data_IF_862905368390
#
_entry.id   IF_862905368390
#
_cell.length_a   1.000
_cell.length_b   1.000
_cell.length_c   1.000
_cell.angle_alpha   90.00
_cell.angle_beta   90.00
_cell.angle_gamma   90.00
#
_symmetry.space_group_name_H-M   'P 1'
#
loop_
_entity.id
_entity.type
_entity.pdbx_description
1 polymer ?
#
# COMPACT_ATOMS: atom_id res chain seq x y z
N UNK A 1 23.32 -37.60 32.17
CA UNK A 1 21.94 -37.40 32.43
C UNK A 1 20.81 -36.58 31.06
N UNK A 2 21.22 -37.09 30.17
CA UNK A 2 21.37 -36.65 28.69
C UNK A 2 20.13 -37.92 27.88
N UNK A 3 18.88 -38.39 28.57
CA UNK A 3 18.74 -39.93 27.74
C UNK A 3 17.30 -39.48 28.11
N UNK A 4 16.62 -38.44 28.51
CA UNK A 4 15.05 -38.59 28.80
C UNK A 4 14.22 -37.40 28.07
N UNK A 5 14.82 -36.27 27.09
CA UNK A 5 14.19 -35.60 26.40
C UNK A 5 14.28 -35.52 25.40
N UNK A 6 14.01 -37.13 24.58
CA UNK A 6 13.74 -37.31 22.91
C UNK A 6 13.21 -38.93 22.56
N UNK A 7 12.13 -38.77 23.42
CA UNK A 7 11.00 -39.73 23.35
C UNK A 7 9.35 -38.82 23.09
N UNK A 8 9.30 -37.67 22.72
CA UNK A 8 8.34 -37.12 22.65
C UNK A 8 8.20 -36.51 21.40
N UNK A 9 8.94 -36.33 20.59
CA UNK A 9 9.16 -35.52 19.32
C UNK A 9 8.49 -36.65 18.34
N UNK A 10 8.94 -38.10 18.08
CA UNK A 10 8.74 -38.78 16.73
C UNK A 10 7.29 -39.19 16.31
N UNK A 11 6.38 -38.98 17.97
CA UNK A 11 4.92 -38.92 17.18
C UNK A 11 4.16 -38.37 16.83
N UNK A 12 4.17 -37.01 16.71
CA UNK A 12 3.53 -35.64 16.62
C UNK A 12 4.11 -35.32 15.30
N UNK A 13 5.42 -35.68 14.92
CA UNK A 13 5.88 -35.36 13.53
C UNK A 13 5.53 -36.02 12.26
N UNK A 14 4.65 -37.37 12.34
CA UNK A 14 4.03 -37.86 11.01
C UNK A 14 2.72 -37.92 10.66
N UNK A 15 2.10 -37.24 11.66
CA UNK A 15 -0.08 -36.60 11.96
C UNK A 15 0.47 -35.13 11.17
N UNK A 16 1.28 -34.26 11.02
CA UNK A 16 1.40 -33.09 10.56
C UNK A 16 2.00 -32.66 9.16
N UNK A 17 2.31 -34.19 8.56
CA UNK A 17 2.66 -33.62 7.11
C UNK A 17 1.62 -34.73 6.00
N UNK A 18 0.35 -35.04 6.49
CA UNK A 18 -0.92 -34.95 5.25
C UNK A 18 -2.16 -34.49 5.76
N UNK A 19 -1.64 -33.43 6.39
CA UNK A 19 -3.01 -32.46 6.02
C UNK A 19 -3.50 -31.09 4.58
N UNK A 20 -3.75 -31.82 3.98
CA UNK A 20 -4.45 -30.50 2.91
C UNK A 20 -3.95 -30.28 1.95
N UNK A 21 -3.48 -30.77 1.12
CA UNK A 21 -3.80 -30.54 -0.57
C UNK A 21 -5.01 -30.68 -0.24
N UNK A 22 -5.86 -29.77 0.09
CA UNK A 22 -7.37 -29.96 0.08
C UNK A 22 -7.71 -29.18 -1.53
N UNK A 23 -7.59 -30.35 -1.83
CA UNK A 23 -8.70 -30.44 -3.46
C UNK A 23 -10.05 -30.62 -3.20
N UNK A 24 -10.54 -29.49 -1.80
CA UNK A 24 -11.90 -29.44 -2.04
C UNK A 24 -12.37 -29.04 -3.07
N UNK A 25 -13.27 -30.22 -3.45
CA UNK A 25 -14.26 -29.24 -4.00
C UNK A 25 -15.30 -28.91 -3.13
N UNK A 26 -15.01 -27.30 -3.46
CA UNK A 26 -15.82 -26.70 -2.41
C UNK A 26 -17.24 -27.82 -2.61
N UNK A 27 -18.38 -27.76 -1.90
CA UNK A 27 -19.64 -28.42 -1.81
C UNK A 27 -19.83 -27.53 -3.71
N UNK A 28 -20.21 -28.77 -4.24
CA UNK A 28 -21.10 -27.86 -5.99
C UNK A 28 -22.37 -27.62 -4.92
N UNK A 29 -22.65 -26.10 -4.82
CA UNK A 29 -24.28 -25.62 -4.74
C UNK A 29 -24.96 -26.24 -5.57
N UNK A 30 -25.88 -26.91 -5.13
CA UNK A 30 -27.00 -27.48 -6.08
C UNK A 30 -27.02 -26.52 -7.11
N UNK A 31 -27.71 -27.02 -8.54
CA UNK A 31 -27.88 -26.24 -9.63
C UNK A 31 -29.41 -25.58 -9.15
N UNK A 32 -29.74 -25.50 -7.65
CA UNK A 32 -30.61 -24.96 -7.48
C UNK A 32 -30.75 -24.57 -5.88
N UNK A 33 -30.21 -23.30 -6.72
CA UNK A 33 -30.42 -22.26 -5.33
C UNK A 33 -31.65 -21.69 -5.07
N UNK A 34 -32.63 -22.46 -4.20
CA UNK A 34 -33.39 -22.28 -3.65
C UNK A 34 -33.89 -20.84 -3.40
N UNK A 35 -34.65 -20.17 -4.67
CA UNK A 35 -35.58 -19.04 -5.18
C UNK A 35 -36.13 -19.39 -3.87
N UNK A 36 -36.40 -17.94 -3.46
CA UNK A 36 -37.65 -17.42 -2.40
C UNK A 36 -38.26 -18.24 -1.68
N UNK A 37 -37.93 -18.21 -0.34
CA UNK A 37 -38.64 -17.83 0.77
C UNK A 37 -39.92 -17.05 0.55
N UNK A 38 -41.71 -17.48 1.16
CA UNK A 38 -42.65 -16.91 1.23
C UNK A 38 -42.48 -15.01 1.31
N UNK A 39 -42.34 -14.79 0.07
CA UNK A 39 -41.97 -12.84 0.17
C UNK A 39 -41.00 -12.38 -0.43
N UNK A 40 -40.01 -13.08 -0.92
CA UNK A 40 -38.79 -12.64 -1.87
C UNK A 40 -37.34 -12.35 -0.97
N UNK A 41 -37.00 -13.42 0.01
CA UNK A 41 -35.99 -13.16 0.71
C UNK A 41 -34.75 -13.56 0.84
N UNK A 42 -33.48 -13.33 0.68
CA UNK A 42 -32.34 -13.78 0.81
C UNK A 42 -31.24 -14.77 1.47
N UNK A 43 -31.48 -16.54 1.65
CA UNK A 43 -30.85 -16.76 2.60
C UNK A 43 -29.53 -17.28 2.01
N UNK A 44 -28.60 -17.13 2.78
CA UNK A 44 -26.85 -17.19 2.78
C UNK A 44 -26.43 -18.57 2.71
N UNK A 45 -26.75 -19.17 3.69
CA UNK A 45 -26.51 -20.60 4.80
C UNK A 45 -27.48 -21.59 4.49
N UNK A 46 -27.50 -22.74 4.16
CA UNK A 46 -28.63 -23.64 4.62
C UNK A 46 -28.90 -23.99 5.80
N UNK A 47 -27.88 -23.45 6.70
CA UNK A 47 -27.88 -23.93 8.17
C UNK A 47 -28.15 -22.91 9.02
N UNK A 48 -28.87 -21.39 8.13
CA UNK A 48 -29.07 -20.53 9.01
C UNK A 48 -30.70 -20.58 9.37
N UNK A 49 -30.71 -20.76 11.07
CA UNK A 49 -31.75 -21.43 11.36
C UNK A 49 -33.16 -19.68 11.36
N UNK A 50 -33.82 -20.04 11.14
CA UNK A 50 -34.79 -18.13 11.26
C UNK A 50 -35.35 -18.05 12.68
N UNK A 51 -35.49 -19.12 13.67
CA UNK A 51 -35.88 -18.14 14.42
C UNK A 51 -35.15 -17.53 15.28
N UNK A 52 -33.89 -17.31 15.06
CA UNK A 52 -33.32 -16.09 16.03
C UNK A 52 -32.89 -15.03 15.41
N UNK A 53 -33.55 -14.77 13.97
CA UNK A 53 -32.53 -13.67 13.35
C UNK A 53 -34.11 -13.46 12.31
N UNK A 54 -33.40 -11.87 11.57
CA UNK A 54 -34.48 -11.15 10.85
C UNK A 54 -34.33 -12.09 9.22
N UNK A 55 -35.45 -11.98 8.99
CA UNK A 55 -35.39 -13.05 7.59
C UNK A 55 -34.76 -12.16 6.39
N UNK A 56 -34.04 -11.75 6.29
CA UNK A 56 -33.54 -10.70 5.51
C UNK A 56 -32.68 -10.13 5.67
N UNK A 57 -30.94 -10.51 5.70
CA UNK A 57 -29.85 -10.22 5.98
C UNK A 57 -29.31 -9.26 5.38
N UNK A 58 -29.15 -9.55 4.05
CA UNK A 58 -29.06 -8.18 3.52
C UNK A 58 -30.62 -8.17 2.04
N UNK A 59 -30.46 -7.18 1.74
CA UNK A 59 -31.18 -6.83 0.58
C UNK A 59 -30.96 -7.63 -1.15
N UNK A 60 -29.47 -7.20 -1.03
CA UNK A 60 -29.32 -7.00 -2.37
C UNK A 60 -28.41 -8.53 -2.44
N UNK A 61 -28.11 -8.90 -4.19
CA UNK A 61 -27.41 -10.32 -4.20
C UNK A 61 -25.90 -10.20 -4.96
N UNK A 62 -25.46 -11.14 -3.94
CA UNK A 62 -23.98 -10.58 -4.25
C UNK A 62 -23.28 -11.11 -5.52
N UNK A 63 -24.29 -11.72 -6.65
CA UNK A 63 -23.99 -12.21 -7.47
C UNK A 63 -23.92 -11.07 -8.72
N UNK A 64 -25.09 -9.82 -8.25
CA UNK A 64 -25.10 -8.37 -9.46
C UNK A 64 -24.72 -7.65 -8.63
N UNK A 65 -24.31 -7.70 -7.28
CA UNK A 65 -23.88 -6.58 -6.61
C UNK A 65 -23.02 -5.16 -6.78
N UNK A 66 -23.32 -4.23 -6.84
CA UNK A 66 -22.37 -3.35 -7.37
C UNK A 66 -22.44 -2.00 -6.58
N UNK A 67 -21.58 -1.45 -5.56
CA UNK A 67 -21.96 -1.14 -4.63
C UNK A 67 -22.29 0.68 -5.09
N UNK A 68 -22.75 1.13 -4.35
CA UNK A 68 -23.66 2.81 -4.92
C UNK A 68 -22.62 3.73 -4.78
N UNK A 69 -21.52 4.02 -5.69
CA UNK A 69 -20.94 5.24 -5.12
C UNK A 69 -20.86 6.30 -4.81
N UNK A 70 -22.18 6.82 -5.09
CA UNK A 70 -23.15 8.14 -5.00
C UNK A 70 -23.41 8.28 -3.81
N UNK A 71 -23.41 7.27 -2.85
CA UNK A 71 -23.50 7.12 -1.32
C UNK A 71 -22.30 7.80 -0.33
N UNK A 72 -20.92 8.01 -1.05
CA UNK A 72 -20.07 8.53 -0.59
C UNK A 72 -19.98 9.77 -1.03
N UNK A 73 -19.81 10.75 -0.03
CA UNK A 73 -19.08 12.66 -0.69
C UNK A 73 -17.94 12.47 -1.27
N UNK A 74 -17.09 11.70 -1.55
CA UNK A 74 -15.79 11.66 -2.34
C UNK A 74 -16.23 10.46 -3.24
N UNK A 75 -17.49 10.06 -3.65
CA UNK A 75 -17.60 8.92 -4.78
C UNK A 75 -16.30 7.73 -4.34
N UNK A 76 -15.73 7.68 -3.40
CA UNK A 76 -14.76 6.38 -2.93
C UNK A 76 -15.99 5.08 -2.08
N UNK A 77 -15.67 4.08 -2.67
CA UNK A 77 -16.17 3.12 -1.74
C UNK A 77 -14.98 2.89 -1.01
N UNK A 78 -15.31 2.89 0.52
CA UNK A 78 -14.51 2.99 1.28
C UNK A 78 -14.41 1.70 2.36
N UNK A 79 -15.29 0.37 2.34
CA UNK A 79 -15.80 -1.11 2.72
C UNK A 79 -15.88 -1.70 1.76
N UNK A 80 -15.27 -3.19 1.83
CA UNK A 80 -15.90 -4.15 0.73
C UNK A 80 -17.10 -4.99 1.27
N UNK A 81 -17.84 -4.87 0.22
CA UNK A 81 -19.40 -5.17 0.84
C UNK A 81 -20.37 -4.54 1.19
N UNK A 82 -21.64 -4.31 2.36
CA UNK A 82 -22.42 -3.77 2.85
C UNK A 82 -21.78 -3.25 3.92
N UNK A 83 -22.09 -1.77 3.78
CA UNK A 83 -21.56 -0.23 4.60
C UNK A 83 -22.55 -0.79 5.93
N UNK A 84 -21.70 -0.86 7.12
CA UNK A 84 -22.30 -0.67 8.18
C UNK A 84 -22.56 0.85 8.31
N UNK A 85 -23.67 1.51 8.71
CA UNK A 85 -23.96 2.83 8.58
C UNK A 85 -22.38 3.84 8.99
N UNK A 86 -22.70 4.72 8.37
CA UNK A 86 -21.32 5.53 8.38
C UNK A 86 -20.97 6.39 9.73
N UNK A 87 -20.35 5.93 10.39
CA UNK A 87 -20.00 6.45 11.57
C UNK A 87 -20.39 7.89 11.88
N UNK A 88 -21.31 8.56 13.04
CA UNK A 88 -22.01 9.78 13.11
C UNK A 88 -20.63 10.72 13.41
N UNK A 89 -19.95 11.29 13.15
CA UNK A 89 -19.01 12.66 12.85
C UNK A 89 -17.49 12.07 13.08
N UNK A 90 -17.01 12.00 11.74
CA UNK A 90 -15.48 11.85 11.67
C UNK A 90 -14.42 12.65 12.84
N UNK A 91 -15.56 14.31 13.58
CA UNK A 91 -14.78 15.25 13.91
C UNK A 91 -14.60 15.05 15.60
N UNK A 92 -15.62 13.96 16.44
CA UNK A 92 -15.05 13.28 17.47
C UNK A 92 -13.65 13.09 17.56
N UNK A 93 -12.72 13.38 18.90
CA UNK A 93 -11.44 12.42 18.76
C UNK A 93 -11.41 11.22 19.64
N UNK A 94 -12.69 10.80 19.42
CA UNK A 94 -13.19 8.75 19.78
C UNK A 94 -13.11 8.03 19.25
N UNK A 95 -11.90 8.28 18.10
CA UNK A 95 -11.84 7.26 16.85
C UNK A 95 -11.39 5.76 17.69
N UNK A 96 -10.80 6.21 19.14
CA UNK A 96 -10.02 4.67 19.57
C UNK A 96 -11.07 4.12 20.73
N UNK A 97 -12.04 4.77 20.77
CA UNK A 97 -13.30 3.96 21.74
C UNK A 97 -14.13 3.44 20.34
N UNK A 98 -13.84 3.69 19.53
CA UNK A 98 -15.24 3.78 18.41
C UNK A 98 -14.92 2.23 17.80
N UNK A 99 -13.15 1.71 17.55
CA UNK A 99 -12.95 1.05 16.79
C UNK A 99 -12.64 -0.13 17.48
N UNK A 100 -12.49 -0.18 19.03
CA UNK A 100 -12.95 -1.60 20.08
C UNK A 100 -14.23 -1.92 20.14
N UNK A 101 -14.97 -0.77 20.35
CA UNK A 101 -16.58 -1.25 20.37
C UNK A 101 -16.78 -2.08 19.02
N UNK A 102 -16.33 -1.94 18.01
CA UNK A 102 -16.60 -2.04 16.46
C UNK A 102 -16.08 -3.76 16.46
N UNK A 103 -14.18 -3.79 17.15
CA UNK A 103 -13.76 -4.76 16.76
C UNK A 103 -14.50 -5.90 18.02
N UNK A 104 -15.17 -5.86 19.06
CA UNK A 104 -15.48 -6.50 20.16
C UNK A 104 -16.92 -6.54 19.71
N UNK A 105 -18.22 -6.10 19.05
CA UNK A 105 -19.37 -6.45 18.55
C UNK A 105 -18.66 -7.43 17.17
N UNK A 106 -17.97 -7.22 16.74
CA UNK A 106 -17.51 -8.07 15.39
C UNK A 106 -16.83 -9.54 15.89
N UNK A 107 -16.31 -9.27 16.95
CA UNK A 107 -15.86 -10.44 17.89
C UNK A 107 -16.74 -11.19 17.95
N UNK A 108 -18.09 -10.67 18.76
CA UNK A 108 -19.19 -11.08 19.27
C UNK A 108 -19.84 -11.95 18.41
N UNK A 109 -20.15 -11.31 17.43
CA UNK A 109 -20.80 -12.04 16.11
C UNK A 109 -19.99 -13.11 15.46
N UNK A 110 -19.03 -13.07 15.49
CA UNK A 110 -17.88 -14.26 14.71
C UNK A 110 -18.23 -15.33 15.87
N UNK A 111 -18.19 -15.22 17.19
CA UNK A 111 -18.42 -16.18 17.97
C UNK A 111 -19.32 -16.83 18.08
N UNK A 112 -20.94 -16.00 17.94
CA UNK A 112 -21.88 -16.96 17.66
C UNK A 112 -22.29 -17.83 16.62
N UNK A 113 -21.55 -16.94 15.31
CA UNK A 113 -21.65 -17.67 13.96
C UNK A 113 -20.71 -19.61 14.00
N UNK A 114 -19.62 -19.35 14.82
CA UNK A 114 -18.47 -20.49 14.78
C UNK A 114 -19.49 -21.81 15.38
N UNK A 115 -18.61 -22.72 14.54
CA UNK A 115 -17.68 -22.94 13.64
C UNK A 115 -18.02 -22.06 11.72
N UNK A 116 -19.23 -21.38 11.76
CA UNK A 116 -19.48 -21.21 10.07
C UNK A 116 -19.12 -19.86 10.36
N UNK A 117 -19.08 -19.36 8.94
CA UNK A 117 -18.43 -18.09 8.36
C UNK A 117 -19.60 -16.96 8.86
N UNK A 118 -19.81 -15.81 8.83
CA UNK A 118 -20.99 -14.89 9.20
C UNK A 118 -21.60 -14.47 7.95
N UNK A 119 -22.65 -13.76 8.11
CA UNK A 119 -23.62 -13.89 6.77
C UNK A 119 -22.81 -12.45 5.81
N UNK A 120 -22.04 -11.50 6.84
CA UNK A 120 -21.08 -10.83 6.04
C UNK A 120 -19.49 -11.47 5.43
N UNK A 121 -19.02 -12.25 6.06
CA UNK A 121 -18.11 -13.14 5.03
C UNK A 121 -18.65 -13.92 4.02
N UNK A 122 -19.76 -14.88 4.08
CA UNK A 122 -20.64 -15.15 3.12
C UNK A 122 -20.49 -14.39 1.87
N UNK A 123 -21.39 -13.30 1.86
CA UNK A 123 -21.61 -11.98 0.94
C UNK A 123 -19.86 -12.24 0.53
N UNK A 124 -19.33 -11.50 1.14
CA UNK A 124 -17.72 -11.15 0.73
C UNK A 124 -17.20 -11.76 -0.06
N UNK A 125 -17.21 -13.77 0.32
CA UNK A 125 -16.61 -14.46 -0.03
C UNK A 125 -17.21 -14.65 -1.76
N UNK A 126 -18.12 -14.35 -1.62
CA UNK A 126 -18.95 -14.45 -3.28
C UNK A 126 -18.54 -13.51 -4.07
N UNK A 127 -18.51 -11.91 -3.50
CA UNK A 127 -17.34 -11.06 -4.52
C UNK A 127 -16.17 -11.47 -4.63
N UNK A 128 -15.35 -11.75 -3.40
CA UNK A 128 -13.96 -12.02 -3.74
C UNK A 128 -13.86 -13.37 -4.94
N UNK A 129 -15.18 -14.47 -4.72
CA UNK A 129 -14.93 -15.06 -6.43
C UNK A 129 -15.05 -14.78 -7.34
N UNK A 130 -15.71 -13.59 -7.52
CA UNK A 130 -16.29 -12.46 -8.98
C UNK A 130 -14.93 -11.80 -9.07
N UNK A 131 -14.60 -11.39 -8.32
CA UNK A 131 -12.91 -10.74 -8.71
C UNK A 131 -11.82 -11.29 -9.14
N UNK A 132 -11.41 -12.53 -8.80
CA UNK A 132 -10.99 -13.25 -8.51
C UNK A 132 -11.09 -13.60 -10.03
N UNK A 133 -12.06 -14.14 -10.58
CA UNK A 133 -12.70 -14.42 -11.89
C UNK A 133 -12.21 -13.84 -13.15
N UNK A 134 -12.98 -12.30 -12.44
CA UNK A 134 -12.63 -10.63 -13.60
C UNK A 134 -11.13 -10.80 -13.39
N UNK A 135 -10.70 -10.93 -12.56
CA UNK A 135 -8.83 -10.92 -12.25
C UNK A 135 -7.74 -11.99 -13.31
N UNK A 136 -8.43 -13.17 -13.19
CA UNK A 136 -8.15 -14.01 -14.65
C UNK A 136 -8.82 -14.27 -15.81
N UNK A 137 -9.36 -13.11 -16.12
CA UNK A 137 -10.12 -13.25 -17.66
C UNK A 137 -9.54 -12.39 -18.41
N UNK A 138 -9.16 -13.07 -19.85
CA UNK A 138 -8.75 -12.52 -20.72
C UNK A 138 -9.25 -11.30 -21.19
N UNK A 139 -10.97 -11.48 -21.50
CA UNK A 139 -11.48 -10.04 -21.82
C UNK A 139 -11.10 -8.99 -20.72
N UNK A 140 -10.73 -8.87 -19.92
CA UNK A 140 -10.67 -8.00 -18.87
C UNK A 140 -9.65 -7.21 -18.57
N UNK A 141 -8.55 -8.13 -18.27
CA UNK A 141 -7.45 -7.95 -18.10
C UNK A 141 -6.37 -8.46 -19.31
N UNK A 142 -6.63 -8.91 -20.08
CA UNK A 142 -5.99 -9.42 -20.95
C UNK A 142 -4.66 -8.91 -21.65
N UNK A 143 -5.34 -7.81 -22.20
CA UNK A 143 -4.71 -6.47 -23.06
C UNK A 143 -3.15 -6.03 -21.83
N UNK A 144 -4.06 -5.53 -20.90
CA UNK A 144 -2.88 -4.79 -19.96
C UNK A 144 -2.14 -6.42 -19.81
N UNK A 145 -2.12 -6.96 -19.53
CA UNK A 145 -0.71 -8.06 -18.89
C UNK A 145 0.16 -7.81 -19.96
N UNK A 146 0.23 -6.96 -21.23
CA UNK A 146 1.35 -6.74 -22.21
C UNK A 146 1.45 -5.45 -22.01
N UNK A 147 1.26 -4.60 -20.37
CA UNK A 147 1.79 -2.97 -20.57
C UNK A 147 2.39 -3.29 -19.21
N UNK A 148 2.67 -1.82 -19.26
CA UNK A 148 3.73 -1.63 -17.89
C UNK A 148 2.58 0.19 -17.49
N UNK A 149 2.55 0.11 -16.37
CA UNK A 149 1.93 1.28 -15.73
C UNK A 149 3.38 1.95 -15.40
N UNK A 150 2.90 3.46 -15.67
CA UNK A 150 4.12 4.54 -14.53
C UNK A 150 3.09 4.94 -13.70
N UNK A 151 3.33 4.86 -12.25
CA UNK A 151 2.96 5.58 -11.58
C UNK A 151 3.34 6.12 -10.18
N UNK A 152 2.78 7.51 -9.56
CA UNK A 152 2.94 8.17 -8.70
C UNK A 152 2.56 7.41 -7.72
N UNK A 153 3.59 7.13 -6.84
CA UNK A 153 3.03 6.72 -5.26
C UNK A 153 3.33 7.84 -4.38
N UNK A 154 2.26 8.91 -3.40
CA UNK A 154 2.43 9.57 -2.97
C UNK A 154 1.81 9.28 -1.18
N UNK A 155 2.39 9.71 -0.44
CA UNK A 155 2.30 9.34 1.38
C UNK A 155 0.94 10.43 1.37
N UNK A 156 -0.03 9.98 2.05
CA UNK A 156 -1.21 10.82 2.32
C UNK A 156 -1.40 11.61 3.34
N UNK A 157 -2.64 12.02 3.90
CA UNK A 157 -2.75 12.82 4.99
C UNK A 157 -2.01 14.64 4.74
N UNK A 158 -1.75 15.28 3.73
CA UNK A 158 -1.39 16.46 3.24
C UNK A 158 0.50 16.11 3.06
N UNK A 159 1.06 15.16 3.07
CA UNK A 159 2.17 14.16 2.74
C UNK A 159 2.83 14.47 1.40
N UNK A 160 1.68 14.21 0.34
CA UNK A 160 1.85 14.53 -1.11
C UNK A 160 3.12 14.90 -1.68
N UNK A 161 3.06 16.16 -1.11
CA UNK A 161 4.11 17.32 -1.36
C UNK A 161 5.44 16.79 -0.92
N UNK A 162 5.63 16.32 0.01
CA UNK A 162 6.92 16.22 0.66
C UNK A 162 7.43 14.46 0.41
N UNK A 163 6.37 13.89 0.45
CA UNK A 163 6.64 12.34 0.21
C UNK A 163 6.15 11.26 -0.98
N UNK A 164 6.97 11.50 -2.26
CA UNK A 164 6.70 10.88 -3.21
C UNK A 164 7.87 10.12 -3.73
N UNK A 165 7.53 8.77 -4.94
CA UNK A 165 8.33 7.91 -5.94
C UNK A 165 7.29 8.02 -6.99
N UNK A 166 8.14 8.07 -8.07
CA UNK A 166 7.54 8.16 -9.71
C UNK A 166 8.68 6.60 -10.01
N UNK A 167 7.08 5.47 -10.68
CA UNK A 167 8.05 4.19 -11.19
C UNK A 167 7.67 3.50 -12.14
N UNK A 168 8.06 2.76 -12.85
CA UNK A 168 7.33 2.07 -13.73
C UNK A 168 7.24 0.45 -13.10
N UNK A 169 6.38 -0.18 -13.52
CA UNK A 169 6.13 -1.93 -13.49
C UNK A 169 5.15 -2.12 -14.01
N UNK A 170 5.25 -4.02 -14.53
CA UNK A 170 4.48 -4.30 -15.40
C UNK A 170 3.26 -4.06 -14.60
N UNK A 171 2.06 -4.27 -15.37
CA UNK A 171 0.74 -4.18 -15.05
C UNK A 171 0.26 -5.89 -14.34
N UNK A 172 0.96 -6.72 -15.05
CA UNK A 172 0.83 -7.78 -14.31
C UNK A 172 1.57 -8.33 -13.52
N UNK A 173 2.49 -7.11 -12.51
CA UNK A 173 2.81 -7.47 -11.30
C UNK A 173 2.04 -7.87 -10.31
N UNK A 174 2.30 -8.94 -9.46
CA UNK A 174 1.50 -9.93 -8.27
C UNK A 174 1.53 -8.25 -7.53
N UNK A 175 0.57 -7.66 -6.57
CA UNK A 175 0.38 -7.05 -5.50
C UNK A 175 1.22 -7.54 -4.41
N UNK A 176 1.94 -8.75 -4.35
CA UNK A 176 2.31 -8.98 -3.20
C UNK A 176 4.12 -8.94 -3.78
N UNK A 177 4.29 -9.07 -5.08
CA UNK A 177 5.97 -9.15 -5.31
C UNK A 177 5.73 -7.44 -5.77
N UNK A 178 5.00 -6.24 -5.51
CA UNK A 178 4.69 -4.83 -5.98
C UNK A 178 5.12 -4.47 -4.87
N UNK A 179 4.65 -5.21 -3.40
CA UNK A 179 4.56 -4.84 -2.23
C UNK A 179 6.36 -5.21 -1.76
N UNK A 180 6.79 -6.18 -1.98
CA UNK A 180 8.02 -6.94 -1.54
C UNK A 180 9.32 -6.13 -2.04
N UNK A 181 9.28 -6.68 -3.39
CA UNK A 181 10.08 -6.30 -4.48
C UNK A 181 10.32 -5.07 -4.81
N UNK A 182 9.13 -4.17 -4.76
CA UNK A 182 9.38 -2.63 -5.55
C UNK A 182 8.73 -1.82 -4.34
N UNK A 183 8.18 -1.71 -3.71
CA UNK A 183 7.60 -0.86 -2.80
C UNK A 183 8.35 -0.97 -1.46
N UNK A 184 8.97 -1.74 -1.11
CA UNK A 184 9.52 -1.27 0.04
C UNK A 184 10.76 -1.17 -0.04
N UNK A 185 11.66 -1.67 -1.32
CA UNK A 185 13.18 -0.77 -1.41
C UNK A 185 13.23 0.38 -1.87
N UNK A 186 11.69 0.87 -2.78
CA UNK A 186 12.09 2.48 -3.19
C UNK A 186 11.47 3.55 -1.78
N UNK A 187 11.12 3.12 -1.03
CA UNK A 187 10.72 3.41 0.28
C UNK A 187 11.89 3.81 1.08
N UNK A 188 12.42 2.09 0.77
CA UNK A 188 13.40 1.89 1.76
C UNK A 188 13.10 2.10 3.37
N UNK A 189 12.01 0.75 3.41
CA UNK A 189 11.28 0.22 3.90
C UNK A 189 12.52 -1.19 4.31
N UNK A 190 11.72 -1.79 5.46
CA UNK A 190 12.60 -2.81 6.05
C UNK A 190 11.78 -4.31 5.44
N UNK A 191 12.13 -5.05 4.53
CA UNK A 191 11.38 -6.35 4.01
C UNK A 191 10.97 -7.40 5.40
N UNK A 192 9.86 -7.67 4.89
CA UNK A 192 9.21 -8.49 6.07
C UNK A 192 8.72 -8.03 7.30
N UNK A 193 8.83 -6.83 7.40
CA UNK A 193 8.59 -5.80 8.57
C UNK A 193 7.28 -6.08 8.88
N UNK A 194 6.81 -4.86 8.84
CA UNK A 194 4.86 -4.54 8.36
C UNK A 194 4.26 -5.24 7.58
N UNK A 195 2.93 -5.53 7.59
CA UNK A 195 1.59 -5.94 7.26
C UNK A 195 1.35 -4.73 6.06
N UNK A 196 0.47 -4.90 5.03
CA UNK A 196 -0.11 -4.12 4.38
C UNK A 196 -0.96 -4.14 4.15
N UNK A 197 -1.88 -3.79 3.34
CA UNK A 197 -3.49 -3.81 2.43
C UNK A 197 -3.45 -2.76 1.16
N UNK A 198 -3.74 -3.10 0.04
CA UNK A 198 -4.30 -2.67 -1.16
C UNK A 198 -6.08 -2.61 -1.06
N UNK A 199 -6.38 -1.48 -1.28
CA UNK A 199 -8.29 -1.08 -1.37
C UNK A 199 -7.93 -0.50 -2.96
N UNK A 200 -9.08 -1.32 -3.38
CA UNK A 200 -9.89 -0.61 -4.13
C UNK A 200 -10.70 0.11 -4.23
N UNK A 201 -10.64 1.48 -4.90
CA UNK A 201 -11.34 2.40 -4.24
C UNK A 201 -12.79 2.58 -5.48
N UNK A 202 -12.97 1.44 -6.27
CA UNK A 202 -14.25 1.35 -6.93
C UNK A 202 -15.35 0.39 -6.61
N UNK A 203 -15.04 -0.65 -5.70
CA UNK A 203 -15.99 -1.49 -4.78
C UNK A 203 -15.65 -2.20 -3.44
N UNK A 204 -14.31 -1.21 -2.71
CA UNK A 204 -13.68 -0.99 -1.77
C UNK A 204 -13.19 -2.20 -1.28
N UNK A 205 -12.97 -3.32 -2.01
CA UNK A 205 -12.20 -4.39 -1.83
C UNK A 205 -11.05 -4.36 -1.16
N UNK A 206 -10.38 -4.85 -0.03
CA UNK A 206 -9.38 -4.90 0.55
C UNK A 206 -8.77 -6.36 0.40
N UNK A 207 -7.27 -6.34 0.46
CA UNK A 207 -6.02 -7.16 -0.49
C UNK A 207 -5.00 -7.24 0.28
N UNK A 208 -4.36 -8.29 0.36
CA UNK A 208 -3.14 -7.71 1.04
C UNK A 208 -2.82 -9.20 1.75
N UNK A 209 -1.89 -9.15 2.61
CA UNK A 209 -0.92 -10.57 3.37
C UNK A 209 -2.39 -11.51 4.24
N UNK A 210 -2.44 -13.07 4.34
CA UNK A 210 -2.98 -13.23 4.85
C UNK A 210 -2.61 -13.10 6.46
N UNK A 211 -3.46 -13.35 7.41
CA UNK A 211 -2.90 -13.11 8.83
C UNK A 211 -1.62 -13.61 9.68
N UNK A 212 -1.37 -14.65 9.19
CA UNK A 212 -0.68 -15.70 10.00
C UNK A 212 0.88 -15.51 8.50
N UNK A 213 0.70 -14.59 8.29
CA UNK A 213 1.76 -14.29 6.86
C UNK A 213 3.32 -13.84 7.79
N UNK A 214 3.29 -13.80 8.82
CA UNK A 214 4.55 -13.79 9.57
C UNK A 214 4.79 -11.73 9.94
N UNK A 215 4.11 -11.22 9.44
CA UNK A 215 4.67 -9.14 9.96
C UNK A 215 3.76 -9.22 11.12
N UNK A 216 4.38 -8.46 12.01
CA UNK A 216 4.39 -8.21 13.44
C UNK A 216 3.22 -7.85 13.88
N UNK A 217 2.88 -6.60 13.24
CA UNK A 217 1.57 -5.79 13.30
C UNK A 217 -0.02 -6.59 12.37
N UNK A 218 -0.34 -8.07 11.95
CA UNK A 218 -1.22 -8.51 11.46
C UNK A 218 -2.27 -8.52 12.39
N UNK A 219 -2.44 -8.38 13.52
CA UNK A 219 -3.15 -8.32 14.72
C UNK A 219 -4.07 -6.75 14.14
N UNK A 220 -3.79 -5.75 13.92
CA UNK A 220 -4.28 -4.36 13.42
C UNK A 220 -5.16 -4.83 12.12
N UNK A 221 -4.89 -5.70 11.23
CA UNK A 221 -6.02 -6.06 10.44
C UNK A 221 -7.26 -6.18 10.63
N UNK A 222 -7.54 -6.66 11.82
CA UNK A 222 -9.16 -6.95 11.94
C UNK A 222 -9.92 -5.93 12.58
N UNK A 223 -8.89 -4.91 13.04
CA UNK A 223 -9.37 -3.88 13.63
C UNK A 223 -9.91 -2.62 12.47
N UNK A 224 -9.10 -2.59 10.97
CA UNK A 224 -9.38 -1.78 9.89
C UNK A 224 -10.16 -2.50 9.17
N UNK A 225 -10.39 -3.79 9.39
CA UNK A 225 -11.18 -4.46 8.05
C UNK A 225 -11.81 -5.57 8.46
N UNK A 226 -12.76 -5.85 7.78
CA UNK A 226 -13.54 -7.08 8.07
C UNK A 226 -12.83 -8.12 7.56
N UNK A 227 -12.53 -8.00 6.22
CA UNK A 227 -11.76 -8.91 5.37
C UNK A 227 -10.49 -8.72 4.92
N UNK A 228 -9.56 -9.43 4.31
CA UNK A 228 -8.44 -8.96 3.66
C UNK A 228 -8.17 -10.79 2.83
N UNK A 229 -8.47 -10.01 1.77
CA UNK A 229 -8.18 -11.23 0.30
C UNK A 229 -6.80 -11.23 0.06
N UNK A 230 -6.43 -12.67 -0.32
CA UNK A 230 -5.03 -12.96 -0.28
C UNK A 230 -4.59 -12.58 -1.86
N UNK A 231 -3.48 -11.41 -0.93
CA UNK A 231 -2.73 -10.85 -2.60
C UNK A 231 -1.65 -11.57 -3.73
N UNK A 232 -1.48 -12.64 -3.33
CA UNK A 232 -0.31 -13.33 -3.79
C UNK A 232 -0.56 -14.09 -5.50
N UNK A 233 -1.92 -13.88 -5.79
CA UNK A 233 -2.20 -14.36 -7.45
C UNK A 233 -2.83 -13.14 -7.90
N UNK A 234 -3.03 -12.01 -7.00
CA UNK A 234 -3.74 -10.58 -7.56
C UNK A 234 -2.88 -9.97 -8.69
N UNK A 235 -2.89 -9.79 -9.86
CA UNK A 235 -1.95 -8.90 -10.97
C UNK A 235 -2.77 -7.34 -10.05
N UNK A 236 -1.81 -6.24 -10.25
CA UNK A 236 -2.25 -4.98 -10.06
C UNK A 236 -3.13 -4.30 -10.94
N UNK A 237 -3.27 -4.81 -11.96
CA UNK A 237 -4.11 -4.71 -13.72
C UNK A 237 -5.26 -5.40 -12.86
N UNK A 238 -5.61 -5.71 -11.83
CA UNK A 238 -7.17 -5.94 -11.39
C UNK A 238 -7.77 -4.75 -10.57
N UNK A 239 -6.76 -4.09 -10.02
CA UNK A 239 -7.00 -2.80 -9.10
C UNK A 239 -7.39 -1.50 -10.55
N UNK A 240 -6.00 -1.45 -11.03
CA UNK A 240 -5.54 -0.04 -12.16
C UNK A 240 -5.96 -0.89 -13.35
N UNK A 241 -6.08 0.15 -14.28
CA UNK A 241 -6.49 -0.27 -16.26
C UNK A 241 -6.33 0.53 -16.68
N UNK A 242 -6.29 2.19 -16.26
CA UNK A 242 -6.36 3.15 -17.03
C UNK A 242 -5.66 4.39 -16.80
N UNK A 243 -5.03 5.25 -17.43
CA UNK A 243 -4.70 6.89 -16.69
C UNK A 243 -5.52 7.14 -16.06
N UNK A 244 -4.98 7.95 -15.25
CA UNK A 244 -5.98 8.45 -13.78
C UNK A 244 -6.22 7.43 -12.90
N UNK A 245 -6.65 6.20 -12.65
CA UNK A 245 -6.97 5.20 -12.31
C UNK A 245 -6.19 5.07 -10.71
N UNK A 246 -6.61 5.18 -9.51
CA UNK A 246 -5.64 4.84 -8.82
C UNK A 246 -6.37 3.57 -7.46
N UNK A 247 -5.57 2.95 -5.87
CA UNK A 247 -5.90 2.56 -5.37
C UNK A 247 -4.98 2.85 -3.74
N UNK A 248 -5.81 2.92 -2.79
CA UNK A 248 -5.37 3.00 -1.83
C UNK A 248 -4.07 1.58 -1.57
N UNK A 249 -2.96 2.47 -0.91
CA UNK A 249 -1.80 0.96 -0.09
C UNK A 249 -1.49 1.42 1.19
N UNK A 250 -1.99 1.09 2.35
CA UNK A 250 -1.76 0.95 3.57
C UNK A 250 -0.50 0.07 3.80
N UNK A 251 0.93 0.88 4.31
CA UNK A 251 2.13 0.13 5.41
C UNK A 251 2.11 0.12 6.42
N UNK A 252 2.77 -0.70 7.38
CA UNK A 252 1.96 -0.71 9.11
C UNK A 252 1.06 -0.49 9.41
N UNK A 253 0.26 -1.72 9.65
CA UNK A 253 -0.98 -1.45 9.86
C UNK A 253 -0.92 -1.20 11.72
N UNK A 254 -0.14 -1.07 12.24
CA UNK A 254 -0.16 0.11 13.38
C UNK A 254 -0.36 1.43 13.18
N UNK A 255 0.97 1.94 12.67
CA UNK A 255 0.64 3.49 12.67
C UNK A 255 0.03 3.69 10.86
N UNK A 256 -0.70 3.08 10.26
CA UNK A 256 -1.27 3.42 9.15
C UNK A 256 -0.64 4.29 7.76
N UNK A 257 0.53 4.47 7.37
CA UNK A 257 0.98 4.89 6.56
C UNK A 257 0.12 4.81 5.08
N UNK A 258 -0.63 5.49 4.86
CA UNK A 258 -1.65 5.18 3.34
C UNK A 258 -1.17 6.39 2.40
N UNK A 259 -1.31 5.25 1.58
CA UNK A 259 -0.54 6.07 0.09
C UNK A 259 -1.34 5.89 -1.29
N UNK A 260 -1.47 7.01 -2.17
CA UNK A 260 -2.39 6.49 -2.75
C UNK A 260 -1.17 6.09 -4.03
N UNK A 261 -1.25 5.32 -4.99
CA UNK A 261 -0.99 4.80 -5.69
C UNK A 261 -1.95 5.19 -7.26
N UNK A 262 -0.96 6.20 -7.83
CA UNK A 262 -1.97 6.66 -9.03
C UNK A 262 -1.29 5.91 -10.52
N UNK A 263 -1.90 5.56 -11.50
CA UNK A 263 -1.60 5.68 -12.86
C UNK A 263 -1.54 6.79 -13.83
N UNK A 264 -0.12 7.34 -13.99
CA UNK A 264 0.09 8.57 -14.64
C UNK A 264 0.13 7.85 -16.16
N UNK A 265 0.61 6.92 -16.78
CA UNK A 265 0.59 6.39 -18.31
C UNK A 265 0.74 5.10 -17.82
N UNK A 266 0.01 4.37 -19.67
CA UNK A 266 0.40 3.18 -19.50
C UNK A 266 1.56 2.98 -20.17
N UNK A 267 1.84 2.47 -21.05
CA UNK A 267 2.67 2.27 -21.95
C UNK A 267 3.06 0.38 -22.53
N UNK A 268 3.16 0.47 -23.56
CA UNK A 268 3.65 -0.86 -23.84
C UNK A 268 4.60 -1.63 -23.18
N UNK A 269 4.25 -2.84 -22.89
CA UNK A 269 5.50 -3.42 -22.39
C UNK A 269 6.21 -4.06 -23.40
N UNK A 270 7.93 -3.44 -22.97
CA UNK A 270 9.48 -3.72 -23.91
C UNK A 270 9.88 -4.92 -23.05
N UNK A 271 9.55 -6.30 -23.67
CA UNK A 271 10.09 -7.32 -23.04
C UNK A 271 11.80 -7.42 -23.06
N UNK A 272 12.61 -6.72 -23.67
CA UNK A 272 13.61 -6.31 -23.99
C UNK A 272 14.36 -5.39 -22.66
N UNK A 273 13.54 -4.62 -22.09
CA UNK A 273 13.78 -3.52 -21.03
C UNK A 273 13.64 -4.03 -19.85
N UNK A 274 14.50 -3.56 -18.82
CA UNK A 274 14.10 -3.74 -17.56
C UNK A 274 12.89 -3.89 -17.13
N UNK A 275 11.71 -4.49 -16.62
CA UNK A 275 10.39 -4.39 -16.71
C UNK A 275 9.59 -3.46 -15.59
N UNK A 276 11.06 -3.04 -14.57
CA UNK A 276 10.64 -2.29 -13.31
C UNK A 276 11.69 -1.46 -13.12
N UNK A 277 11.32 0.06 -12.99
CA UNK A 277 12.52 1.24 -12.95
C UNK A 277 11.62 2.59 -12.45
N UNK A 278 12.96 2.30 -11.02
CA UNK A 278 12.21 3.73 -10.13
C UNK A 278 13.04 5.00 -10.93
N UNK A 279 12.12 6.48 -11.50
CA UNK A 279 12.65 7.34 -12.13
C UNK A 279 13.04 8.62 -11.19
N UNK A 280 12.20 8.32 -10.11
CA UNK A 280 12.18 9.99 -9.25
C UNK A 280 11.08 9.85 -7.72
N UNK A 281 11.87 10.62 -7.03
CA UNK A 281 11.37 10.25 -5.92
C UNK A 281 11.48 11.67 -5.15
N UNK A 282 10.64 12.01 -4.06
CA UNK A 282 10.97 13.41 -3.03
C UNK A 282 10.47 12.52 -1.65
N UNK A 283 11.65 13.19 -0.56
CA UNK A 283 11.30 13.34 0.70
C UNK A 283 11.96 11.67 1.03
N UNK A 284 12.42 11.65 2.06
CA UNK A 284 12.58 10.52 3.49
C UNK A 284 11.13 10.08 3.22
N UNK A 285 11.23 8.33 3.79
CA UNK A 285 9.83 7.50 3.79
C UNK A 285 9.77 8.00 5.39
N UNK A 286 8.71 7.93 6.03
CA UNK A 286 8.60 7.39 7.32
C UNK A 286 9.11 6.42 7.80
N UNK A 287 10.36 6.92 9.15
CA UNK A 287 11.19 6.03 9.81
C UNK A 287 10.24 4.66 10.11
N UNK A 288 10.71 3.62 10.31
CA UNK A 288 10.37 2.24 10.56
C UNK A 288 9.88 2.86 12.13
N UNK A 289 8.82 2.45 13.01
CA UNK A 289 8.84 2.45 14.37
C UNK A 289 9.03 3.94 15.16
N UNK A 290 9.18 5.10 14.43
CA UNK A 290 9.80 6.18 14.16
C UNK A 290 9.45 6.87 15.69
N UNK A 291 9.86 6.18 16.79
CA UNK A 291 10.07 6.67 18.27
C UNK A 291 10.78 8.46 18.14
N UNK A 292 10.14 9.11 18.39
CA UNK A 292 10.29 10.82 18.51
C UNK A 292 9.94 11.82 17.46
N UNK A 293 9.28 11.33 16.67
CA UNK A 293 8.52 11.74 15.39
C UNK A 293 7.06 12.07 16.54
N UNK A 294 7.08 13.47 16.97
CA UNK A 294 5.51 13.57 17.62
C UNK A 294 4.48 12.99 17.19
N UNK A 295 4.52 11.82 18.30
CA UNK A 295 2.81 10.84 17.92
C UNK A 295 3.14 10.35 16.20
N UNK A 296 2.51 9.13 16.23
CA UNK A 296 2.53 8.12 15.30
C UNK A 296 1.47 8.53 14.17
N UNK A 297 1.55 8.25 12.72
CA UNK A 297 -0.39 8.22 11.36
C UNK A 297 0.71 9.33 10.91
N UNK A 298 -0.07 9.38 9.68
CA UNK A 298 0.24 10.60 9.00
C UNK A 298 -0.23 11.89 8.84
N UNK A 299 -0.86 12.27 9.65
CA UNK A 299 -1.53 13.67 10.08
C UNK A 299 -0.32 14.41 10.87
N UNK A 300 0.15 13.08 11.82
CA UNK A 300 1.39 14.05 12.91
C UNK A 300 2.75 13.83 11.93
N UNK A 301 3.23 13.38 11.33
CA UNK A 301 3.88 13.25 10.07
C UNK A 301 3.96 14.15 9.42
N UNK A 302 3.04 14.42 8.94
CA UNK A 302 2.74 15.91 7.80
C UNK A 302 3.10 17.05 9.06
N UNK A 303 2.49 17.31 10.02
CA UNK A 303 2.98 18.35 10.84
C UNK A 303 4.26 18.27 11.56
N UNK A 304 4.91 17.27 11.56
CA UNK A 304 6.49 17.29 11.64
C UNK A 304 7.45 17.77 10.46
N UNK A 305 7.35 17.39 9.20
CA UNK A 305 7.57 17.72 8.00
C UNK A 305 7.16 19.16 7.86
N UNK A 306 5.88 20.12 8.21
CA UNK A 306 6.09 21.22 8.74
C UNK A 306 6.75 22.12 9.52
N UNK A 307 6.69 21.71 10.26
CA UNK A 307 7.57 22.57 11.33
C UNK A 307 9.04 22.08 10.93
N UNK A 308 9.86 21.20 10.56
CA UNK A 308 10.80 21.03 9.91
C UNK A 308 11.19 21.38 8.96
N UNK A 309 10.68 22.19 7.91
CA UNK A 309 10.69 22.82 6.48
C UNK A 309 10.84 24.20 7.52
N UNK A 310 9.73 25.15 8.66
CA UNK A 310 10.20 26.37 9.10
C UNK A 310 11.52 26.24 10.26
N UNK A 311 11.74 25.48 11.31
CA UNK A 311 12.90 24.99 11.64
C UNK A 311 13.77 24.00 11.61
N UNK A 312 14.69 23.56 10.62
CA UNK A 312 15.08 22.27 10.90
C UNK A 312 16.49 22.24 11.64
N UNK A 313 16.49 23.37 13.02
CA UNK A 313 17.35 23.45 13.89
C UNK A 313 17.00 23.14 14.91
N UNK A 314 15.44 22.74 15.32
CA UNK A 314 14.94 22.56 16.29
C UNK A 314 14.62 20.91 16.53
N UNK A 315 14.73 19.97 15.31
CA UNK A 315 14.35 19.04 15.38
C UNK A 315 15.42 18.23 15.18
N UNK A 316 16.85 18.36 15.89
CA UNK A 316 18.08 17.34 15.45
C UNK A 316 17.79 16.30 16.52
N UNK A 317 17.26 16.32 18.00
CA UNK A 317 17.30 15.18 18.30
C UNK A 317 16.47 14.06 18.13
N UNK A 318 15.26 14.76 17.69
CA UNK A 318 14.55 13.81 17.27
C UNK A 318 15.25 12.73 15.84
N UNK A 319 15.43 13.64 14.88
CA UNK A 319 16.37 13.31 13.54
C UNK A 319 17.37 12.21 14.11
N UNK A 320 18.27 12.54 15.31
CA UNK A 320 19.18 11.45 15.57
C UNK A 320 18.55 10.10 16.15
N UNK A 321 17.63 10.43 16.91
CA UNK A 321 16.81 9.37 17.56
C UNK A 321 16.07 8.43 16.27
N UNK A 322 15.27 8.99 15.62
CA UNK A 322 14.75 8.61 14.32
C UNK A 322 16.17 7.65 13.48
N UNK A 323 16.98 8.13 13.57
CA UNK A 323 18.43 7.76 12.80
C UNK A 323 18.72 6.44 13.63
N UNK A 324 18.89 6.22 14.58
CA UNK A 324 19.39 5.58 15.66
C UNK A 324 18.53 4.27 16.17
N UNK A 325 17.17 4.47 16.11
CA UNK A 325 16.36 3.59 17.14
C UNK A 325 15.54 3.02 15.67
N UNK A 326 14.96 3.41 14.32
CA UNK A 326 14.31 2.75 12.80
C UNK A 326 15.47 2.00 12.50
N UNK A 327 14.20 0.62 12.07
CA UNK A 327 15.32 -0.55 12.18
C UNK A 327 16.24 -0.18 10.71
N UNK A 328 15.35 0.68 9.55
CA UNK A 328 15.77 0.82 8.07
C UNK A 328 16.71 1.84 8.37
N UNK A 329 17.13 2.51 9.16
CA UNK A 329 17.81 3.42 9.56
C UNK A 329 19.47 3.03 10.03
N UNK A 330 19.05 2.40 10.78
CA UNK A 330 20.17 2.01 12.32
C UNK A 330 20.72 0.36 12.19
N UNK A 331 20.05 -0.51 10.79
CA UNK A 331 20.15 -1.40 10.53
C UNK A 331 19.72 -1.60 9.15
N UNK A 332 19.54 -1.18 8.40
CA UNK A 332 19.64 -1.21 6.93
C UNK A 332 19.68 -2.37 5.92
N UNK A 333 18.86 -3.09 5.59
CA UNK A 333 19.29 -4.30 4.91
C UNK A 333 19.94 -4.90 3.87
N UNK A 334 20.33 -3.29 3.32
CA UNK A 334 21.99 -2.98 2.51
C UNK A 334 22.33 -2.34 2.44
N UNK A 335 23.83 -1.89 2.29
CA UNK A 335 24.63 -0.23 2.53
C UNK A 335 25.05 -0.22 3.76
N UNK A 336 26.01 0.95 3.87
CA UNK A 336 26.24 1.59 5.37
C UNK A 336 24.75 2.18 5.68
N UNK A 337 24.86 2.40 6.90
CA UNK A 337 23.99 3.49 7.73
C UNK A 337 23.93 4.74 7.16
N UNK A 338 22.72 5.17 7.46
CA UNK A 338 22.56 6.61 6.97
C UNK A 338 21.20 7.26 7.57
N UNK A 339 22.00 8.87 8.08
CA UNK A 339 20.75 9.33 8.27
C UNK A 339 19.56 9.46 8.60
N UNK A 340 18.34 9.73 9.15
CA UNK A 340 17.00 10.23 8.52
C UNK A 340 16.98 11.51 8.24
N UNK A 341 16.70 11.74 6.74
CA UNK A 341 16.79 13.57 6.34
C UNK A 341 15.00 13.46 5.73
N UNK A 342 14.61 14.18 6.69
CA UNK A 342 12.59 13.95 6.33
C UNK A 342 12.69 14.58 4.50
N UNK A 343 13.44 15.25 4.30
CA UNK A 343 13.26 16.26 2.76
C UNK A 343 14.44 15.61 1.73
N UNK A 344 15.05 14.71 1.67
CA UNK A 344 15.91 14.12 1.10
C UNK A 344 15.85 12.72 0.91
N UNK A 345 15.65 12.57 -0.87
CA UNK A 345 15.11 11.44 -1.46
C UNK A 345 16.82 11.16 -2.54
N UNK A 346 17.60 9.77 -2.06
CA UNK A 346 18.60 9.74 -2.61
C UNK A 346 17.98 8.42 -4.04
N UNK A 347 17.61 8.81 -5.41
CA UNK A 347 17.02 8.14 -6.22
C UNK A 347 18.39 6.79 -6.59
N UNK A 348 19.60 7.16 -6.57
CA UNK A 348 20.75 6.24 -7.18
C UNK A 348 20.30 5.09 -5.74
N UNK A 349 20.47 5.03 -4.68
CA UNK A 349 20.23 4.04 -3.76
C UNK A 349 19.34 3.53 -3.86
N UNK A 350 18.04 4.25 -4.16
CA UNK A 350 16.89 3.66 -4.01
C UNK A 350 16.54 2.69 -5.16
N UNK A 351 17.38 2.79 -6.42
CA UNK A 351 17.30 2.58 -7.44
C UNK A 351 18.54 1.02 -7.77
N UNK A 352 19.57 1.45 -6.63
CA UNK A 352 20.32 0.22 -5.97
C UNK A 352 19.87 -1.07 -5.48
N UNK A 353 19.01 -0.64 -4.33
CA UNK A 353 17.94 -1.35 -3.27
C UNK A 353 17.26 -2.16 -4.34
N UNK A 354 16.40 -1.44 -5.66
CA UNK A 354 15.28 -1.88 -6.41
C UNK A 354 16.08 -3.02 -7.12
N UNK A 355 17.61 -3.12 -7.66
CA UNK A 355 18.25 -3.61 -8.86
C UNK A 355 18.51 -4.82 -8.33
N UNK A 356 19.09 -4.85 -6.75
CA UNK A 356 19.63 -5.85 -6.01
C UNK A 356 18.26 -6.44 -5.26
N UNK A 357 17.43 -6.17 -5.10
CA UNK A 357 15.77 -6.99 -4.64
C UNK A 357 15.30 -7.52 -5.95
N UNK A 358 15.50 -6.85 -7.08
CA UNK A 358 14.67 -7.39 -8.55
C UNK A 358 16.05 -8.92 -8.84
N UNK A 359 17.10 -8.75 -8.37
CA UNK A 359 18.12 -9.89 -9.36
C UNK A 359 18.06 -11.59 -8.11
N UNK A 360 17.27 -11.06 -6.85
CA UNK A 360 17.46 -12.23 -6.21
C UNK A 360 18.93 -12.28 -5.12
N UNK A 361 18.59 -13.71 -4.54
CA UNK A 361 19.76 -13.82 -3.47
C UNK A 361 21.30 -14.03 -4.23
N UNK A 362 20.89 -14.41 -5.94
CA UNK A 362 22.52 -14.88 -6.81
C UNK A 362 23.59 -13.94 -6.99
N UNK A 363 22.79 -12.62 -6.64
CA UNK A 363 23.55 -11.59 -7.30
C UNK A 363 25.41 -11.22 -6.84
N UNK A 364 25.55 -12.27 -6.87
CA UNK A 364 27.72 -11.41 -6.07
C UNK A 364 27.76 -10.08 -6.22
N UNK A 365 27.68 -9.77 -4.83
CA UNK A 365 28.05 -8.12 -4.52
C UNK A 365 29.07 -7.37 -5.55
N UNK A 366 28.36 -6.74 -6.77
CA UNK A 366 29.68 -5.81 -7.32
C UNK A 366 28.87 -4.35 -7.72
N UNK A 367 28.90 -3.60 -6.22
CA UNK A 367 28.69 -2.28 -6.19
C UNK A 367 29.24 -1.27 -5.44
N UNK A 368 30.73 -0.97 -5.83
CA UNK A 368 31.43 0.29 -5.15
C UNK A 368 30.80 1.39 -4.62
N UNK A 369 30.10 1.10 -3.40
CA UNK A 369 29.27 2.09 -2.54
C UNK A 369 30.63 2.96 -2.82
N UNK A 370 29.96 4.31 -3.26
CA UNK A 370 30.45 5.24 -2.56
C UNK A 370 31.03 5.63 -1.40
N UNK A 371 31.90 6.68 -0.75
CA UNK A 371 32.35 6.75 0.56
C UNK A 371 30.83 7.56 1.82
N UNK A 372 29.82 7.25 0.91
CA UNK A 372 28.67 7.87 1.78
C UNK A 372 28.74 9.63 1.73
N UNK A 373 29.48 9.90 1.42
CA UNK A 373 29.31 11.29 0.95
C UNK A 373 28.42 11.86 0.14
N UNK A 374 27.28 12.56 0.17
CA UNK A 374 26.12 12.90 -1.32
C UNK A 374 26.79 13.56 -1.78
N UNK A 375 26.14 13.15 -3.02
CA UNK A 375 25.91 14.34 -4.05
C UNK A 375 24.88 13.91 -4.74
N UNK A 376 24.11 15.62 -4.55
CA UNK A 376 22.63 15.48 -5.06
C UNK A 376 22.31 15.73 -6.52
N UNK A 377 22.15 14.58 -7.58
CA UNK A 377 22.48 14.56 -8.92
C UNK A 377 21.32 15.00 -9.62
N UNK A 378 19.92 15.57 -9.09
CA UNK A 378 19.04 16.57 -9.55
C UNK A 378 18.74 17.69 -9.12
N UNK A 379 19.24 18.26 -10.15
CA UNK A 379 18.94 19.74 -9.26
C UNK A 379 16.82 19.88 -10.06
N UNK A 380 16.71 20.54 -8.85
CA UNK A 380 15.29 20.60 -9.16
C UNK A 380 15.26 22.10 -9.64
N UNK A 381 13.68 22.59 -9.99
CA UNK A 381 13.12 23.76 -10.09
C UNK A 381 13.64 24.67 -9.51
N UNK A 382 14.35 26.11 -9.81
CA UNK A 382 14.67 27.01 -8.31
C UNK A 382 13.58 27.86 -7.63
N UNK A 383 12.42 27.49 -8.40
CA UNK A 383 11.45 28.22 -7.57
C UNK A 383 10.06 27.27 -6.74
N UNK A 384 9.87 26.25 -7.66
CA UNK A 384 8.69 25.28 -6.71
C UNK A 384 9.52 24.03 -6.24
N UNK A 385 10.80 23.84 -6.60
CA UNK A 385 11.73 22.49 -6.47
C UNK A 385 11.55 21.38 -6.91
N UNK A 386 10.46 21.34 -8.28
CA UNK A 386 10.08 20.25 -8.98
C UNK A 386 11.39 19.67 -9.93
N UNK A 387 10.95 18.52 -10.37
CA UNK A 387 12.31 17.67 -10.14
C UNK A 387 12.29 16.66 -11.96
N UNK A 388 10.82 17.31 -12.80
CA UNK A 388 10.83 17.14 -14.49
C UNK A 388 11.69 16.82 -14.87
N UNK A 389 11.99 15.44 -15.76
CA UNK A 389 13.30 15.18 -16.78
C UNK A 389 13.71 16.45 -17.39
N UNK A 390 13.48 16.89 -18.15
CA UNK A 390 12.74 18.41 -18.92
C UNK A 390 13.02 19.49 -18.59
N UNK A 391 14.26 20.04 -17.32
CA UNK A 391 13.97 21.32 -16.36
C UNK A 391 15.11 22.38 -17.33
N UNK A 392 13.64 23.77 -17.99
CA UNK A 392 14.31 24.59 -18.79
C UNK A 392 15.40 25.15 -17.91
N UNK A 393 16.51 25.63 -19.10
CA UNK A 393 17.61 26.28 -18.24
C UNK A 393 17.06 27.90 -18.05
N UNK A 394 18.17 28.86 -17.78
CA UNK A 394 18.07 30.77 -18.05
C UNK A 394 18.70 30.28 -19.19
N UNK A 395 17.56 30.81 -20.59
CA UNK A 395 18.85 31.05 -22.23
C UNK A 395 19.74 32.01 -21.77
N UNK A 396 19.89 32.87 -21.27
CA UNK A 396 21.13 33.88 -20.73
C UNK A 396 21.92 33.25 -20.19
N UNK A 397 21.68 32.95 -19.19
CA UNK A 397 22.88 32.65 -18.18
C UNK A 397 23.70 31.17 -18.08
N UNK A 398 22.06 30.24 -18.84
CA UNK A 398 22.34 28.50 -18.57
C UNK A 398 22.55 28.21 -16.79
N UNK A 399 22.57 29.47 -15.98
CA UNK A 399 22.60 28.83 -14.61
C UNK A 399 21.03 28.17 -13.66
N UNK A 400 20.48 28.92 -13.62
CA UNK A 400 18.97 27.88 -12.63
C UNK A 400 18.14 27.56 -13.52
N UNK A 401 17.21 26.30 -13.31
CA UNK A 401 16.79 25.49 -14.27
C UNK A 401 15.38 25.75 -13.49
N UNK A 402 14.35 25.41 -14.29
CA UNK A 402 12.91 25.80 -14.39
C UNK A 402 11.98 24.89 -14.51
N UNK A 403 10.95 24.45 -14.02
CA UNK A 403 9.95 23.13 -14.45
C UNK A 403 9.06 23.93 -15.86
N UNK A 404 8.80 25.54 -15.52
CA UNK A 404 7.60 26.25 -16.33
C UNK A 404 8.44 27.27 -16.57
N UNK A 405 7.89 28.32 -17.33
CA UNK A 405 8.20 29.83 -17.88
C UNK A 405 7.75 30.48 -16.82
N UNK A 406 6.22 30.56 -16.56
CA UNK A 406 5.98 31.19 -14.80
C UNK A 406 6.78 30.98 -13.95
N UNK A 407 7.45 29.65 -13.65
CA UNK A 407 8.72 29.61 -12.44
C UNK A 407 9.83 30.73 -12.78
N UNK A 408 10.33 30.53 -14.14
CA UNK A 408 11.54 31.57 -14.36
C UNK A 408 11.33 32.55 -14.30
N UNK A 409 9.85 33.18 -14.64
CA UNK A 409 9.04 34.71 -14.63
C UNK A 409 9.68 35.34 -13.36
N UNK A 410 8.81 34.83 -12.13
CA UNK A 410 8.73 34.84 -11.03
C UNK A 410 9.85 34.90 -9.99
N UNK A 411 10.97 33.73 -10.10
CA UNK A 411 12.58 34.37 -9.77
C UNK A 411 12.85 35.70 -10.87
N UNK A 412 12.86 35.88 -12.06
CA UNK A 412 13.24 36.56 -13.22
C UNK A 412 13.24 38.26 -11.99
N UNK A 413 12.01 37.99 -11.58
CA UNK A 413 11.66 39.47 -11.00
C UNK A 413 11.64 39.63 -9.70
N UNK A 414 12.34 38.39 -8.99
CA UNK A 414 12.58 37.94 -7.52
C UNK A 414 14.26 37.66 -6.81
N UNK A 415 15.11 38.92 -8.19
CA UNK A 415 16.50 38.45 -7.86
C UNK A 415 16.95 37.98 -9.25
N UNK A 416 16.81 37.19 -9.80
CA UNK A 416 17.64 36.41 -11.01
C UNK A 416 17.78 37.39 -12.03
N UNK A 417 17.05 38.94 -12.39
CA UNK A 417 17.51 39.78 -13.30
C UNK A 417 18.67 40.26 -12.79
N UNK A 418 18.93 40.49 -11.56
CA UNK A 418 19.99 41.19 -10.60
C UNK A 418 21.53 40.58 -10.93
N UNK A 419 21.51 38.97 -10.65
CA UNK A 419 22.37 38.17 -10.59
C UNK A 419 22.73 37.44 -12.34
N UNK A 420 21.82 37.81 -12.85
CA UNK A 420 21.73 36.84 -14.04
C UNK A 420 23.47 37.70 -15.37
N UNK A 421 24.11 36.66 -15.26
CA UNK A 421 25.38 37.71 -16.55
C UNK A 421 25.34 36.64 -17.40
N UNK A 422 24.67 37.13 -19.07
CA UNK A 422 25.05 36.23 -19.74
C UNK A 422 26.54 35.50 -20.20
N UNK A 423 26.08 34.17 -21.37
CA UNK A 423 27.29 33.46 -21.31
C UNK A 423 28.07 34.00 -22.65
N UNK A 424 28.98 34.47 -22.72
CA UNK A 424 29.61 34.93 -24.13
C UNK A 424 29.63 34.26 -25.37
#
# INVERSE_FOLDING_TARGET
SSALYNRNIHSRSEACNKAAIVNSKMPKFPSSWSKVGVGGKLRLHPDDKQSSWPDVIFQEDPETFVPDRSTFPDEIVHQWGIVDEPPEDPSSDDMGFSVIQKLIQRQSITTMYHPYDTPLLQFISILERRKVKKSGSKEVVGDLMKKSFIIKMSLGYGCEEYVWRRFRVPASIKLSALHDQVIVPIMGWSRGYHGYVFEDVTDGSTIGPKRNAGYIDMMHAPMHYHYVMDDNDIPLATLLRKVGDWCNYTYDLGDSWDHKLKVEEVAERDDDANPVELFDGKGGCPPEDGNGLEEKGGPRYHKFLKAYVENPKRHKSVLAEASSSAVNYCRPWYGPKIKFHPLVFNVERHRLMLDMMLAGPLVRKKGNLGDGTFKETMKGCKVCGDRLSVLKICSRCKGPKYCSVECQRHHWKNGHKKACVPIK
#
